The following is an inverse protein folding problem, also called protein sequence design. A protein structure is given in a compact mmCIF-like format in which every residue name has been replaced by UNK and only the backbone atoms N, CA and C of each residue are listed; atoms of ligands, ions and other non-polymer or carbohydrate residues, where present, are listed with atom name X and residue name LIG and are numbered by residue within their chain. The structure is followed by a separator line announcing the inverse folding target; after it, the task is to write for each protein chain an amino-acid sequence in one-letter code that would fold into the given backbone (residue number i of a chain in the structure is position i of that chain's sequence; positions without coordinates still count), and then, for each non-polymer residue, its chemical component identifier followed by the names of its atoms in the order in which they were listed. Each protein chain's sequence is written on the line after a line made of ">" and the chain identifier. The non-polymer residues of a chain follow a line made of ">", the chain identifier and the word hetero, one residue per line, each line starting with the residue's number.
data_IF_423275776431
#
_entry.id   IF_423275776431
#
_cell.length_a   1.000
_cell.length_b   1.000
_cell.length_c   1.000
_cell.angle_alpha   90.00
_cell.angle_beta   90.00
_cell.angle_gamma   90.00
#
_symmetry.space_group_name_H-M   'P 1'
#
loop_
_entity.id
_entity.type
_entity.pdbx_description
1 polymer ?
#
# COMPACT_ATOMS: atom_id res chain seq x y z
N UNK A 1 15.65 1.96 7.11
CA UNK A 1 14.88 3.25 7.19
C UNK A 1 15.36 4.24 7.75
N UNK A 2 15.79 5.63 7.24
CA UNK A 2 16.44 6.79 7.61
C UNK A 2 15.05 7.83 7.88
N UNK A 3 14.66 7.51 9.22
CA UNK A 3 13.75 8.30 9.41
C UNK A 3 13.96 9.86 9.82
N UNK A 4 14.89 9.55 10.31
CA UNK A 4 15.12 11.23 10.91
C UNK A 4 15.70 12.16 10.08
N UNK A 5 16.34 11.80 9.07
CA UNK A 5 16.54 12.64 7.79
C UNK A 5 16.01 12.67 6.82
N UNK A 6 14.57 12.37 6.86
CA UNK A 6 14.17 12.42 5.64
C UNK A 6 13.99 13.89 5.01
N UNK A 7 14.58 13.70 3.76
CA UNK A 7 13.72 14.96 2.91
C UNK A 7 12.82 15.04 2.47
N UNK A 8 11.82 16.29 1.64
CA UNK A 8 10.97 16.18 1.44
C UNK A 8 10.40 15.20 0.85
N UNK A 9 9.18 15.02 0.64
CA UNK A 9 8.94 13.93 -0.29
C UNK A 9 8.86 14.33 -1.20
N UNK A 10 9.10 13.50 -2.75
CA UNK A 10 9.15 14.04 -4.23
C UNK A 10 8.07 12.46 -4.73
N UNK A 11 7.56 11.80 -3.77
CA UNK A 11 6.64 10.83 -4.28
C UNK A 11 7.02 9.43 -3.65
N UNK A 12 6.16 8.54 -3.50
CA UNK A 12 6.61 7.20 -3.35
C UNK A 12 7.92 6.72 -3.64
N UNK A 13 8.29 5.95 -2.66
CA UNK A 13 9.54 5.41 -2.85
C UNK A 13 9.86 4.46 -3.38
N UNK A 14 10.75 4.03 -4.48
CA UNK A 14 10.83 2.49 -4.94
C UNK A 14 10.56 1.54 -3.99
N UNK A 15 11.10 1.36 -2.94
CA UNK A 15 11.40 0.07 -1.74
C UNK A 15 9.33 -0.01 -1.81
N UNK A 16 8.15 0.77 -1.74
CA UNK A 16 6.72 0.20 -1.81
C UNK A 16 6.53 0.13 -3.26
N UNK A 17 6.94 0.42 -4.61
CA UNK A 17 6.80 0.11 -6.30
C UNK A 17 6.90 -1.28 -6.11
N UNK A 18 8.34 -1.61 -5.60
CA UNK A 18 8.96 -2.93 -5.84
C UNK A 18 8.38 -3.86 -4.81
N UNK A 19 7.97 -3.56 -3.39
CA UNK A 19 6.81 -4.44 -3.10
C UNK A 19 5.07 -4.39 -3.86
N UNK A 20 5.05 -3.38 -4.74
CA UNK A 20 3.66 -3.92 -5.57
C UNK A 20 3.95 -4.82 -6.25
N UNK A 21 5.41 -4.70 -7.37
CA UNK A 21 5.55 -5.39 -7.98
C UNK A 21 5.41 -7.01 -7.80
N UNK A 22 6.18 -7.06 -6.46
CA UNK A 22 6.16 -8.44 -6.00
C UNK A 22 4.70 -9.25 -5.58
N UNK A 23 3.95 -8.13 -4.96
CA UNK A 23 2.74 -8.55 -4.91
C UNK A 23 1.59 -9.00 -6.07
N UNK A 24 2.23 -8.21 -7.54
CA UNK A 24 1.26 -8.17 -8.83
C UNK A 24 2.07 -9.62 -9.39
N UNK A 25 3.60 -9.80 -9.19
CA UNK A 25 4.32 -11.12 -9.24
C UNK A 25 3.50 -12.49 -8.64
N UNK A 26 3.05 -12.35 -7.46
CA UNK A 26 2.55 -13.73 -6.83
C UNK A 26 1.10 -13.93 -7.37
N UNK A 27 0.42 -12.13 -7.23
CA UNK A 27 -0.90 -13.06 -7.80
C UNK A 27 -0.85 -13.54 -9.39
N UNK A 28 -0.13 -13.08 -10.24
CA UNK A 28 -0.24 -13.82 -11.63
C UNK A 28 0.31 -14.89 -11.64
N UNK A 29 1.39 -14.99 -10.45
CA UNK A 29 1.38 -16.65 -10.47
C UNK A 29 0.53 -17.78 -9.96
N UNK A 30 0.13 -17.50 -8.40
CA UNK A 30 -1.17 -17.83 -8.22
C UNK A 30 -2.35 -18.13 -9.30
N UNK A 31 -2.43 -16.87 -10.39
CA UNK A 31 -3.80 -17.05 -11.17
C UNK A 31 -3.32 -17.58 -11.90
N UNK A 32 -1.57 -18.36 -12.75
CA UNK A 32 -1.68 -18.82 -13.38
C UNK A 32 -1.71 -20.64 -13.71
N UNK A 33 -1.36 -21.17 -11.65
CA UNK A 33 -1.92 -22.54 -11.77
C UNK A 33 -2.99 -22.48 -11.24
N UNK A 34 -3.78 -21.59 -10.67
CA UNK A 34 -5.29 -21.13 -10.08
C UNK A 34 -5.94 -20.53 -9.58
N UNK A 35 -6.60 -19.73 -10.47
CA UNK A 35 -7.65 -18.47 -10.52
C UNK A 35 -8.39 -18.51 -9.25
N UNK A 36 -9.08 -19.40 -8.52
CA UNK A 36 -9.71 -19.59 -7.91
C UNK A 36 -9.16 -19.39 -6.35
N UNK A 37 -7.82 -19.33 -6.02
CA UNK A 37 -6.69 -19.29 -5.43
C UNK A 37 -6.54 -17.76 -4.81
N UNK A 38 -6.05 -17.00 -5.97
CA UNK A 38 -6.08 -15.71 -6.26
C UNK A 38 -6.42 -14.97 -5.35
N UNK A 39 -7.33 -14.60 -4.79
CA UNK A 39 -8.21 -13.97 -3.77
C UNK A 39 -7.64 -14.27 -2.11
N UNK A 40 -7.71 -15.74 -2.01
CA UNK A 40 -7.55 -16.23 -0.92
C UNK A 40 -5.72 -15.89 -0.56
N UNK A 41 -4.72 -16.42 -1.44
CA UNK A 41 -3.45 -15.94 -1.30
C UNK A 41 -2.99 -14.78 -1.15
N UNK A 42 -3.55 -13.40 -1.84
CA UNK A 42 -3.37 -12.30 -2.27
C UNK A 42 -3.48 -11.99 -0.51
N UNK A 43 -5.12 -12.67 -0.34
CA UNK A 43 -5.48 -11.64 1.21
C UNK A 43 -4.25 -12.12 2.29
N UNK A 44 -3.94 -13.19 2.37
CA UNK A 44 -2.93 -13.78 2.98
C UNK A 44 -0.99 -12.65 2.88
N UNK A 45 -1.23 -12.25 1.59
CA UNK A 45 0.07 -11.33 1.50
C UNK A 45 0.32 -10.46 2.18
N UNK A 46 -1.17 -9.76 1.81
CA UNK A 46 -1.58 -8.48 1.90
C UNK A 46 -1.57 -8.43 3.42
N UNK A 47 -2.23 -9.36 4.38
CA UNK A 47 -2.09 -9.53 5.97
C UNK A 47 -0.65 -9.08 6.29
N UNK A 48 0.04 -10.10 5.99
CA UNK A 48 1.91 -10.49 6.27
C UNK A 48 2.20 -8.75 5.64
N UNK A 49 2.12 -8.40 5.07
CA UNK A 49 2.89 -6.93 4.25
C UNK A 49 2.03 -6.05 5.26
N UNK A 50 0.83 -6.21 5.03
CA UNK A 50 0.28 -4.64 6.47
C UNK A 50 0.91 -4.99 8.08
N UNK A 51 1.26 -6.06 8.23
CA UNK A 51 1.75 -6.60 9.70
C UNK A 51 3.05 -5.85 10.11
N UNK A 52 3.89 -6.36 9.12
CA UNK A 52 5.11 -5.77 9.12
C UNK A 52 5.25 -4.36 8.76
N UNK A 53 4.60 -3.41 8.26
CA UNK A 53 4.34 -2.37 7.93
C UNK A 53 3.74 -1.42 9.19
N UNK A 54 3.07 -2.09 9.79
CA UNK A 54 2.85 -1.49 11.16
C UNK A 54 3.97 -1.48 12.32
N UNK A 55 4.25 -3.10 12.48
CA UNK A 55 5.29 -3.07 12.96
C UNK A 55 6.75 -1.91 12.61
N UNK A 56 7.18 -1.79 11.79
CA UNK A 56 7.82 -0.92 11.34
C UNK A 56 7.82 0.65 11.71
N UNK A 57 6.55 0.94 11.37
CA UNK A 57 5.83 2.64 12.02
C UNK A 57 5.92 2.33 13.34
N UNK A 58 5.76 1.69 14.27
CA UNK A 58 5.75 1.60 15.96
C UNK A 58 6.97 1.43 16.44
N UNK A 59 8.00 0.85 15.38
CA UNK A 59 9.32 0.76 16.02
C UNK A 59 10.50 1.99 16.22
N UNK A 60 9.27 3.03 15.38
CA UNK A 60 10.36 4.48 15.13
C UNK A 60 10.14 5.19 16.36
N UNK A 61 11.26 5.71 17.14
CA UNK A 61 11.18 6.42 18.24
C UNK A 61 11.69 8.10 17.88
N UNK A 62 11.96 8.15 16.34
CA UNK A 62 12.33 9.66 16.35
C UNK A 62 12.17 9.88 14.37
N UNK A 63 11.14 11.14 14.73
CA UNK A 63 10.88 11.47 13.15
C UNK A 63 11.66 12.66 12.78
N UNK A 64 12.03 12.74 11.51
CA UNK A 64 12.73 14.39 11.15
C UNK A 64 11.07 14.87 11.00
N UNK A 65 11.32 16.26 10.28
CA UNK A 65 9.90 16.96 9.82
C UNK A 65 9.44 16.51 8.81
N UNK A 66 9.87 15.82 8.16
CA UNK A 66 8.89 15.19 6.56
C UNK A 66 8.77 14.08 6.79
N UNK A 67 8.70 12.77 7.84
CA UNK A 67 9.04 11.61 8.20
C UNK A 67 7.31 10.87 8.13
N UNK A 68 6.59 12.03 9.01
CA UNK A 68 5.34 11.53 9.26
C UNK A 68 4.29 11.46 7.42
N UNK A 69 4.72 12.85 6.55
CA UNK A 69 4.21 13.08 5.67
C UNK A 69 4.73 11.73 4.33
N UNK A 70 6.09 11.10 4.39
CA UNK A 70 6.53 10.03 3.71
C UNK A 70 5.67 8.71 4.21
N UNK A 71 6.25 8.61 5.75
CA UNK A 71 5.48 7.57 6.21
C UNK A 71 3.20 7.36 6.07
N UNK A 72 2.98 8.36 5.94
CA UNK A 72 1.21 8.09 5.31
C UNK A 72 1.44 8.46 3.84
N UNK A 73 2.05 8.55 3.21
CA UNK A 73 2.04 8.43 1.37
C UNK A 73 2.52 7.50 1.02
N UNK A 74 3.20 6.67 1.93
CA UNK A 74 3.42 5.45 1.40
C UNK A 74 2.63 3.70 2.21
N UNK A 75 2.22 4.59 3.33
CA UNK A 75 0.88 3.44 3.72
C UNK A 75 -0.17 3.89 2.79
N UNK A 76 -0.85 4.86 2.36
CA UNK A 76 -1.41 5.05 1.50
C UNK A 76 -1.70 4.42 0.41
N UNK A 77 -0.55 4.70 -0.22
CA UNK A 77 -0.56 4.20 -1.75
C UNK A 77 -0.32 2.50 -1.92
N UNK A 78 0.03 1.97 -1.21
CA UNK A 78 -0.06 0.54 -0.64
C UNK A 78 -1.11 0.17 -0.30
N UNK A 79 -2.14 0.72 0.51
CA UNK A 79 -3.53 0.33 0.86
C UNK A 79 -4.22 0.85 -0.36
N UNK A 80 -4.48 1.77 -1.16
CA UNK A 80 -5.27 1.65 -1.96
C UNK A 80 -4.81 1.25 -3.19
N UNK A 81 -3.38 0.66 -3.55
CA UNK A 81 -2.99 -0.27 -4.52
C UNK A 81 -3.57 -1.69 -4.33
N UNK A 82 -3.98 -2.01 -2.78
CA UNK A 82 -4.24 -3.62 -2.34
C UNK A 82 -5.86 -3.01 -1.93
N UNK A 83 -6.66 -2.47 -2.23
CA UNK A 83 -8.31 -2.54 -1.76
C UNK A 83 -8.61 -3.49 -1.53
N UNK A 84 -8.38 -3.93 -2.86
CA UNK A 84 -9.63 -5.13 -3.13
C UNK A 84 -9.47 -6.72 -2.74
N UNK A 85 -8.05 -6.67 -1.97
CA UNK A 85 -8.01 -7.46 -0.95
C UNK A 85 -7.59 -7.60 0.42
N UNK A 86 -8.31 -6.14 0.48
CA UNK A 86 -8.21 -6.06 2.55
C UNK A 86 -8.68 -6.86 3.13
N UNK A 87 -8.48 -7.31 4.06
CA UNK A 87 -9.44 -8.67 5.22
C UNK A 87 -9.31 -7.38 6.10
N UNK A 88 -10.54 -7.27 6.93
CA UNK A 88 -10.42 -6.81 8.06
C UNK A 88 -9.67 -6.27 9.09
N UNK A 89 -8.47 -7.65 8.97
CA UNK A 89 -7.37 -7.67 10.02
C UNK A 89 -6.39 -6.65 8.96
N UNK A 90 -6.17 -6.84 7.75
CA UNK A 90 -5.07 -5.97 7.15
C UNK A 90 -5.51 -4.34 7.25
N UNK A 91 -7.05 -4.04 7.09
CA UNK A 91 -7.46 -2.63 7.08
C UNK A 91 -6.93 -1.81 8.62
N UNK A 92 -7.31 -2.97 10.09
CA UNK A 92 -6.83 -2.19 11.23
C UNK A 92 -5.45 -2.61 11.08
N UNK A 93 -4.33 -2.75 10.61
CA UNK A 93 -3.17 -2.62 10.60
C UNK A 93 -2.66 -1.46 9.89
N UNK A 94 -3.78 -1.18 8.78
CA UNK A 94 -3.35 -0.11 8.29
C UNK A 94 -3.91 1.32 8.74
N UNK A 95 -4.82 1.19 9.48
CA UNK A 95 -5.49 1.94 10.16
C UNK A 95 -4.91 2.83 11.98
N UNK A 96 -4.29 1.46 12.66
CA UNK A 96 -3.27 1.79 13.22
C UNK A 96 -1.75 2.25 13.13
N UNK A 97 -1.29 1.73 11.99
CA UNK A 97 0.06 2.59 11.77
C UNK A 97 -0.63 3.85 10.92
N UNK A 98 -1.45 4.48 10.70
CA UNK A 98 -1.71 5.62 10.21
C UNK A 98 -2.16 7.06 11.49
N UNK A 99 -2.64 6.10 13.05
CA UNK A 99 -3.20 6.47 14.12
C UNK A 99 -2.26 7.06 14.83
N UNK A 100 -0.93 5.58 14.81
CA UNK A 100 0.37 6.08 15.13
C UNK A 100 1.26 6.83 14.80
N UNK A 101 1.26 8.17 13.56
CA UNK A 101 2.06 8.89 12.45
C UNK A 101 1.17 9.90 13.52
N UNK A 102 2.25 10.99 13.50
CA UNK A 102 1.57 12.36 13.96
C UNK A 102 1.02 13.34 12.62
N UNK A 103 -0.05 13.41 13.42
CA UNK A 103 -1.28 14.35 12.49
C UNK A 103 -0.12 15.49 11.20
N UNK A 104 -0.97 15.68 10.44
CA UNK A 104 -0.34 16.64 9.50
C UNK A 104 -0.81 18.05 9.80
N UNK A 105 -0.14 18.86 9.53
CA UNK A 105 -0.74 20.24 8.90
C UNK A 105 -1.21 20.18 7.81
N UNK A 106 -2.23 21.23 7.22
CA UNK A 106 -2.68 21.24 6.32
C UNK A 106 -2.27 21.20 5.14
N UNK A 107 -0.95 21.99 4.87
CA UNK A 107 0.05 22.24 3.64
C UNK A 107 0.43 20.96 3.31
N UNK A 108 0.43 19.86 4.04
CA UNK A 108 1.60 18.65 4.23
C UNK A 108 0.42 17.58 4.02
N UNK A 109 -0.75 17.67 4.08
CA UNK A 109 -1.65 16.97 3.57
C UNK A 109 -1.70 16.81 2.32
N UNK A 110 -1.87 18.72 1.89
CA UNK A 110 -2.35 18.86 0.57
C UNK A 110 -1.25 18.73 -0.45
N UNK A 111 0.25 18.68 0.27
CA UNK A 111 1.33 18.01 -0.90
C UNK A 111 1.12 16.18 -0.88
N UNK A 112 0.31 15.85 0.36
CA UNK A 112 0.56 14.12 0.45
C UNK A 112 -0.51 14.07 -0.58
N UNK A 113 -1.65 13.89 -0.81
CA UNK A 113 -2.39 14.36 -1.82
C UNK A 113 -1.97 14.27 -3.12
N UNK A 114 -0.92 15.51 -3.17
CA UNK A 114 -0.74 15.69 -4.93
C UNK A 114 0.29 14.54 -5.52
N UNK A 115 1.25 14.19 -3.89
CA UNK A 115 2.49 12.72 -4.34
C UNK A 115 1.52 11.79 -4.30
N UNK A 116 0.03 11.29 -3.53
CA UNK A 116 -0.22 9.69 -4.13
C UNK A 116 -0.96 10.00 -5.15
N UNK A 117 -1.57 11.38 -6.06
CA UNK A 117 -2.23 11.54 -7.20
C UNK A 117 -1.34 11.45 -8.43
N UNK A 118 -0.10 11.70 -8.05
CA UNK A 118 1.48 11.35 -8.95
C UNK A 118 1.35 9.86 -9.18
N UNK A 119 1.46 9.20 -7.85
CA UNK A 119 2.00 8.15 -8.10
C UNK A 119 1.23 7.16 -8.59
N UNK A 120 -0.66 7.40 -8.31
CA UNK A 120 -1.56 6.51 -9.09
C UNK A 120 -1.42 6.93 -10.77
N UNK A 121 -1.15 7.94 -10.91
CA UNK A 121 -0.85 8.53 -12.64
C UNK A 121 0.51 7.57 -13.48
N UNK A 122 1.51 7.25 -12.51
CA UNK A 122 2.46 6.75 -12.72
C UNK A 122 2.45 5.08 -12.78
N UNK A 123 1.63 4.84 -11.88
CA UNK A 123 1.57 3.46 -11.75
C UNK A 123 0.35 2.65 -12.09
N UNK A 124 -0.48 3.34 -13.36
CA UNK A 124 -1.58 3.31 -13.54
C UNK A 124 -1.74 1.59 -14.16
N UNK A 125 -1.20 1.45 -15.22
CA UNK A 125 -0.88 -0.17 -15.28
C UNK A 125 -0.63 -1.32 -14.19
N UNK A 126 0.08 -0.95 -13.56
CA UNK A 126 0.43 -2.04 -12.27
C UNK A 126 -0.55 -2.14 -11.58
N UNK A 127 -0.77 -0.68 -11.22
CA UNK A 127 -2.25 -0.94 -9.97
C UNK A 127 -3.31 -1.68 -11.12
N UNK A 128 -3.83 -1.84 -12.17
CA UNK A 128 -4.83 -2.15 -13.09
C UNK A 128 -4.70 -4.16 -12.88
N UNK A 129 -3.40 -4.29 -12.39
CA UNK A 129 -3.56 -5.70 -12.32
C UNK A 129 -3.70 -6.14 -11.19
N UNK A 130 -4.46 -5.73 -9.97
CA UNK A 130 -5.40 -6.07 -8.73
C UNK A 130 -6.62 -6.03 -9.55
N UNK A 131 -7.48 -4.57 -10.31
CA UNK A 131 -8.54 -4.15 -10.79
C UNK A 131 -9.19 -4.97 -11.21
N UNK A 132 -8.46 -6.30 -12.53
CA UNK A 132 -9.10 -6.90 -13.49
C UNK A 132 -9.76 -8.31 -12.57
N UNK A 133 -9.96 -8.56 -11.20
CA UNK A 133 -10.56 -9.44 -10.74
C UNK A 133 -11.80 -9.13 -10.81
N UNK A 134 -12.71 -8.37 -10.49
CA UNK A 134 -14.03 -7.89 -10.96
C UNK A 134 -14.22 -8.52 -11.85
N UNK A 135 -13.99 -8.72 -13.76
CA UNK A 135 -14.65 -8.88 -14.39
C UNK A 135 -14.32 -10.69 -13.91
N UNK A 136 -13.44 -10.71 -14.23
CA UNK A 136 -13.64 -12.71 -13.60
C UNK A 136 -14.83 -13.58 -12.40
N UNK A 137 -15.00 -12.57 -11.41
CA UNK A 137 -15.58 -12.78 -10.30
C UNK A 137 -17.44 -12.66 -10.62
N UNK A 138 -17.63 -11.32 -11.87
CA UNK A 138 -19.10 -11.73 -12.44
C UNK A 138 -18.82 -12.79 -13.40
N UNK A 139 -17.99 -13.35 -14.10
CA UNK A 139 -18.20 -14.51 -15.06
C UNK A 139 -18.38 -15.77 -14.51
N UNK A 140 -18.19 -15.91 -13.35
CA UNK A 140 -17.99 -16.97 -12.20
C UNK A 140 -19.36 -17.24 -12.15
N UNK A 141 -20.13 -16.36 -11.76
CA UNK A 141 -21.22 -16.13 -10.87
C UNK A 141 -22.57 -16.50 -11.52
N UNK A 142 -22.26 -16.59 -13.09
CA UNK A 142 -23.63 -16.65 -14.14
C UNK A 142 -22.89 -18.37 -14.49
#
# INVERSE_FOLDING_TARGET
>A
FQWKTCKKPTGVRNYIKDMIMKIIEVHAEVFAVSPVFVTRVTQKVIEAVSEELTRLIQCVTEHGPYSPIQARLELLALQETVNMYLTPHASSCYKDALDDLPVLKPEHKKLQEELLNKFKSQMKFQLMCFYGDNILRSSSEA
#
